data_IF_734371808399
#
_entry.id   IF_734371808399
#
_cell.length_a   1.000
_cell.length_b   1.000
_cell.length_c   1.000
_cell.angle_alpha   90.00
_cell.angle_beta   90.00
_cell.angle_gamma   90.00
#
_symmetry.space_group_name_H-M   'P 1'
#
loop_
_entity.id
_entity.type
_entity.pdbx_description
1 polymer ?
#
# COMPACT_ATOMS: atom_id res chain seq x y z
N UNK A 1 14.74 12.77 -4.24
CA UNK A 1 15.11 13.22 -5.21
C UNK A 1 15.28 14.39 -6.14
N UNK A 2 15.39 14.28 -7.56
CA UNK A 2 15.41 15.27 -8.46
C UNK A 2 13.65 16.23 -7.93
N UNK A 3 12.73 15.69 -8.29
CA UNK A 3 11.44 16.49 -7.98
C UNK A 3 11.14 17.38 -6.58
N UNK A 4 11.64 16.31 -5.56
CA UNK A 4 12.01 17.24 -4.68
C UNK A 4 12.98 19.12 -4.16
N UNK A 5 13.55 18.46 -5.10
CA UNK A 5 15.01 19.96 -5.54
C UNK A 5 14.38 20.86 -6.23
N UNK A 6 13.79 20.50 -7.23
CA UNK A 6 13.39 21.27 -7.89
C UNK A 6 12.09 21.93 -7.82
N UNK A 7 11.74 21.41 -6.86
CA UNK A 7 10.43 22.01 -6.02
C UNK A 7 10.44 22.65 -4.64
N UNK A 8 11.89 23.11 -3.82
CA UNK A 8 12.72 24.13 -2.99
C UNK A 8 13.19 24.38 -4.35
N UNK A 9 13.68 24.54 -4.94
CA UNK A 9 14.31 25.59 -5.96
C UNK A 9 13.07 26.93 -6.36
N UNK A 10 12.09 26.46 -6.58
CA UNK A 10 10.78 26.69 -6.95
C UNK A 10 9.92 27.57 -5.70
N UNK A 11 10.76 27.69 -4.34
CA UNK A 11 9.46 27.90 -3.23
C UNK A 11 9.13 27.19 -2.74
N UNK A 12 8.73 26.13 -3.18
CA UNK A 12 7.64 25.18 -2.39
C UNK A 12 8.11 25.13 -0.75
N UNK A 13 7.03 25.72 0.08
CA UNK A 13 7.46 25.14 1.42
C UNK A 13 7.11 24.15 1.99
N UNK A 14 6.05 23.28 1.04
CA UNK A 14 5.87 22.08 1.79
C UNK A 14 5.48 20.87 0.34
N UNK A 15 6.15 19.70 0.84
CA UNK A 15 6.13 18.45 0.14
C UNK A 15 5.67 17.56 0.16
N UNK A 16 4.68 17.23 0.32
CA UNK A 16 4.24 15.48 0.46
C UNK A 16 4.73 14.42 -0.36
N UNK A 17 4.63 13.42 0.27
CA UNK A 17 4.85 12.38 -0.53
C UNK A 17 3.95 11.28 -0.27
N UNK A 18 3.31 10.84 -1.01
CA UNK A 18 2.37 9.55 -1.07
C UNK A 18 3.32 8.40 -1.33
N UNK A 19 3.31 8.02 -0.19
CA UNK A 19 3.79 6.83 0.42
C UNK A 19 3.28 5.33 0.70
N UNK A 20 3.80 4.70 1.51
CA UNK A 20 3.03 3.51 1.13
C UNK A 20 3.79 2.52 2.48
N UNK A 21 2.15 2.44 3.22
CA UNK A 21 1.74 1.43 4.70
C UNK A 21 3.04 0.20 4.83
N UNK A 22 3.71 0.01 3.72
CA UNK A 22 4.68 -0.93 4.07
C UNK A 22 6.37 -0.20 4.61
N UNK A 23 6.23 0.78 4.14
CA UNK A 23 7.42 1.32 4.79
C UNK A 23 7.50 1.69 6.40
N UNK A 24 6.03 2.26 6.51
CA UNK A 24 5.32 1.80 8.33
C UNK A 24 5.91 0.54 8.91
N UNK A 25 5.45 -0.56 8.41
CA UNK A 25 5.97 -1.80 8.55
C UNK A 25 7.24 -2.15 8.90
N UNK A 26 7.60 -1.73 7.86
CA UNK A 26 9.90 -1.48 7.78
C UNK A 26 10.02 -1.16 9.72
N UNK A 27 9.44 0.39 9.68
CA UNK A 27 9.88 0.99 10.81
C UNK A 27 9.64 -0.18 12.13
N UNK A 28 7.73 -0.65 12.15
CA UNK A 28 7.65 -1.03 13.03
C UNK A 28 8.17 -2.57 13.43
N UNK A 29 8.52 -3.04 12.10
CA UNK A 29 9.07 -4.94 13.04
C UNK A 29 10.42 -4.29 11.94
N UNK A 30 11.57 -3.64 12.33
CA UNK A 30 12.68 -3.31 12.27
C UNK A 30 13.22 -5.09 11.55
N UNK A 31 13.28 -6.10 12.48
CA UNK A 31 13.81 -7.42 12.77
C UNK A 31 13.65 -8.21 11.22
N UNK A 32 11.91 -7.66 10.61
CA UNK A 32 11.36 -8.50 9.37
C UNK A 32 12.79 -7.84 8.53
N UNK A 33 13.53 -7.14 8.25
CA UNK A 33 14.59 -6.99 7.41
C UNK A 33 13.51 -6.34 6.15
N UNK A 34 12.31 -5.84 5.84
CA UNK A 34 11.55 -6.10 4.81
C UNK A 34 12.68 -5.10 3.52
N UNK A 35 12.82 -4.25 3.77
CA UNK A 35 13.70 -3.97 2.23
C UNK A 35 15.26 -4.35 2.00
N UNK A 36 15.61 -5.30 2.98
CA UNK A 36 16.15 -6.34 2.36
C UNK A 36 15.64 -8.06 1.59
N UNK A 37 14.64 -7.82 1.53
CA UNK A 37 13.87 -8.84 0.89
C UNK A 37 12.99 -8.13 -0.24
N UNK A 38 12.66 -6.90 0.16
CA UNK A 38 11.33 -6.42 -0.87
C UNK A 38 11.58 -5.05 -1.27
N UNK A 39 12.02 -4.88 -2.88
CA UNK A 39 12.48 -4.04 -3.71
C UNK A 39 11.56 -2.97 -3.28
N UNK A 40 10.57 -3.06 -3.70
CA UNK A 40 9.62 -2.00 -3.50
C UNK A 40 9.42 -1.08 -1.89
N UNK A 41 9.38 -2.02 -0.98
CA UNK A 41 9.54 -1.44 0.03
C UNK A 41 10.83 -0.89 0.52
N UNK A 42 12.16 -1.06 0.09
CA UNK A 42 13.19 -0.67 0.09
C UNK A 42 13.01 1.01 -1.12
N UNK A 43 12.58 0.72 -1.95
CA UNK A 43 12.39 2.24 -3.24
C UNK A 43 11.22 3.08 -2.39
N UNK A 44 10.40 2.71 -1.70
CA UNK A 44 10.07 3.47 -1.00
C UNK A 44 10.64 4.18 0.40
N UNK A 45 11.01 3.75 0.95
CA UNK A 45 12.34 3.87 2.37
C UNK A 45 13.04 5.10 1.75
N UNK A 46 13.82 4.49 0.42
CA UNK A 46 14.82 5.45 -0.07
C UNK A 46 14.00 6.52 -0.73
N UNK A 47 13.22 6.92 -1.30
CA UNK A 47 12.32 7.66 -2.29
C UNK A 47 12.00 9.03 -1.26
N UNK A 48 11.33 8.50 0.26
CA UNK A 48 11.40 9.37 1.21
C UNK A 48 12.98 9.91 2.04
N UNK A 49 13.44 9.40 2.04
CA UNK A 49 15.08 9.89 2.67
C UNK A 49 15.98 11.11 1.61
N UNK A 50 15.68 10.11 0.44
CA UNK A 50 16.14 11.56 -1.04
C UNK A 50 15.31 12.64 -1.12
N UNK A 51 13.92 12.52 -0.72
CA UNK A 51 13.39 13.37 -1.00
C UNK A 51 13.44 14.75 0.74
N UNK A 52 13.81 13.90 2.00
CA UNK A 52 14.38 15.16 2.77
C UNK A 52 15.29 15.33 2.81
N UNK A 53 16.74 14.89 2.27
CA UNK A 53 17.85 15.18 2.26
C UNK A 53 17.69 16.61 1.16
N UNK A 54 16.75 16.54 -0.15
CA UNK A 54 16.72 17.32 -0.91
C UNK A 54 15.66 18.41 -0.58
N UNK A 55 14.95 18.69 0.42
CA UNK A 55 14.03 19.29 0.95
C UNK A 55 14.91 20.25 2.08
N UNK A 56 15.99 19.53 2.26
CA UNK A 56 16.79 20.13 3.59
C UNK A 56 15.89 21.28 5.01
N UNK A 57 16.25 22.26 5.02
CA UNK A 57 15.61 23.00 6.47
C UNK A 57 14.71 24.53 5.87
N UNK A 58 14.93 24.38 4.31
CA UNK A 58 13.73 24.96 3.55
C UNK A 58 12.22 24.65 3.32
N UNK A 59 12.53 23.62 3.13
CA UNK A 59 11.33 22.89 2.67
C UNK A 59 10.80 21.59 3.77
N UNK A 60 9.41 21.95 4.47
CA UNK A 60 8.77 20.80 4.91
C UNK A 60 8.47 19.31 4.22
N UNK A 61 9.27 18.35 4.52
CA UNK A 61 8.92 17.21 3.77
C UNK A 61 7.98 16.44 4.65
N UNK A 62 7.34 16.07 4.47
CA UNK A 62 6.01 14.69 4.86
C UNK A 62 6.06 13.84 4.21
N UNK A 63 5.50 12.60 5.12
CA UNK A 63 5.13 11.62 3.99
C UNK A 63 3.43 10.97 4.67
N UNK A 64 2.55 10.35 3.40
CA UNK A 64 1.63 10.07 4.17
C UNK A 64 1.42 8.60 3.67
N UNK A 65 1.68 7.41 4.44
CA UNK A 65 1.91 5.89 4.23
C UNK A 65 0.45 5.84 4.20
N UNK A 66 0.16 5.48 3.10
CA UNK A 66 -1.05 5.01 2.29
C UNK A 66 -1.05 3.49 2.19
N UNK A 67 -2.25 2.89 2.50
CA UNK A 67 -2.77 1.61 2.46
C UNK A 67 -3.71 1.00 1.42
N UNK A 68 -4.35 0.57 0.87
CA UNK A 68 -5.58 0.25 -0.02
C UNK A 68 -6.47 1.24 -0.18
N UNK A 69 -6.25 1.78 -1.61
CA UNK A 69 -6.65 2.58 -1.93
C UNK A 69 -8.39 2.53 -2.39
N UNK A 70 -9.13 2.64 -2.33
CA UNK A 70 -10.37 2.33 -3.37
C UNK A 70 -11.13 3.71 -4.10
N UNK A 71 -11.14 3.89 -5.54
CA UNK A 71 -11.71 4.63 -6.01
C UNK A 71 -12.29 4.44 -7.41
N UNK A 72 -12.82 5.65 -8.24
CA UNK A 72 -12.70 5.56 -9.66
C UNK A 72 -11.99 6.84 -10.38
N UNK A 73 -10.83 6.17 -10.64
CA UNK A 73 -9.86 6.50 -11.82
C UNK A 73 -10.78 6.37 -13.28
N UNK A 74 -11.15 7.19 -13.94
CA UNK A 74 -11.01 7.81 -15.32
C UNK A 74 -9.96 6.87 -16.52
N UNK A 75 -10.00 6.51 -17.00
CA UNK A 75 -9.32 5.77 -17.92
C UNK A 75 -8.23 4.84 -17.43
N UNK A 76 -8.22 4.38 -16.18
CA UNK A 76 -6.95 3.15 -15.60
C UNK A 76 -7.71 2.39 -15.15
N UNK A 77 -6.80 1.39 -15.34
CA UNK A 77 -7.53 -0.06 -14.40
C UNK A 77 -7.08 -0.59 -13.45
N UNK A 78 -8.25 -0.64 -12.31
CA UNK A 78 -7.66 -0.32 -10.50
C UNK A 78 -6.65 -1.95 -10.25
N UNK A 79 -6.26 -1.20 -9.48
CA UNK A 79 -5.25 -3.08 -9.09
C UNK A 79 -5.85 -3.99 -8.51
N UNK A 80 -6.65 -3.85 -8.35
CA UNK A 80 -8.09 -4.42 -7.53
C UNK A 80 -8.49 -5.51 -8.42
N UNK A 81 -8.97 -4.99 -9.78
CA UNK A 81 -9.08 -6.15 -10.86
C UNK A 81 -8.84 -7.25 -11.13
N UNK A 82 -7.78 -8.23 -10.95
CA UNK A 82 -7.34 -9.55 -10.68
C UNK A 82 -8.34 -9.84 -9.39
N UNK A 83 -7.91 -9.39 -8.51
CA UNK A 83 -9.16 -10.01 -7.23
C UNK A 83 -10.47 -9.87 -7.21
N UNK A 84 -11.14 -9.20 -7.63
CA UNK A 84 -12.30 -8.68 -8.04
C UNK A 84 -12.79 -9.74 -8.97
N UNK A 85 -12.60 -9.84 -10.31
CA UNK A 85 -12.19 -11.19 -10.91
C UNK A 85 -12.42 -12.42 -10.71
N UNK A 86 -11.34 -12.46 -9.59
CA UNK A 86 -11.18 -14.04 -9.13
C UNK A 86 -12.13 -13.99 -8.04
N UNK A 87 -13.06 -13.53 -7.22
CA UNK A 87 -13.79 -13.18 -6.19
C UNK A 87 -15.48 -13.27 -7.39
N UNK A 88 -15.44 -12.80 -8.43
CA UNK A 88 -17.01 -12.95 -9.13
C UNK A 88 -16.48 -14.23 -10.06
N UNK A 89 -15.48 -14.92 -10.04
CA UNK A 89 -15.41 -16.51 -11.11
C UNK A 89 -16.58 -17.30 -10.11
N UNK A 90 -16.39 -18.73 -10.72
CA UNK A 90 -16.56 -19.92 -10.43
C UNK A 90 -16.00 -20.44 -9.27
N UNK A 91 -14.73 -20.25 -9.33
CA UNK A 91 -14.19 -21.26 -8.08
C UNK A 91 -14.43 -20.78 -6.44
N UNK A 92 -14.41 -21.61 -6.01
CA UNK A 92 -14.13 -21.57 -4.76
C UNK A 92 -12.77 -20.63 -4.13
N UNK A 93 -13.33 -19.55 -3.35
CA UNK A 93 -12.08 -18.47 -2.36
C UNK A 93 -11.41 -19.20 -1.44
N UNK A 94 -10.18 -19.15 -2.00
CA UNK A 94 -9.80 -19.81 -1.06
C UNK A 94 -8.04 -18.50 -0.93
N UNK A 95 -8.38 -18.22 0.62
CA UNK A 95 -7.20 -17.24 0.60
C UNK A 95 -6.91 -17.32 1.95
N UNK A 96 -5.11 -16.66 2.08
CA UNK A 96 -4.47 -16.53 3.10
C UNK A 96 -5.40 -16.16 4.56
N UNK A 97 -4.89 -16.25 6.02
CA UNK A 97 -5.15 -16.08 7.03
C UNK A 97 -4.65 -14.17 6.88
N UNK A 98 -5.14 -13.01 7.25
CA UNK A 98 -4.78 -11.86 7.42
C UNK A 98 -5.98 -10.95 6.81
N UNK A 99 -5.65 -9.73 6.79
CA UNK A 99 -6.19 -8.70 6.07
C UNK A 99 -5.45 -7.26 6.23
N UNK A 100 -6.70 -6.26 5.47
CA UNK A 100 -5.15 -4.88 5.35
C UNK A 100 -6.47 -3.66 5.49
N UNK A 101 -5.61 -2.71 5.72
CA UNK A 101 -6.50 -1.25 6.10
C UNK A 101 -6.90 -1.10 4.28
N UNK A 102 -7.82 -0.29 4.35
CA UNK A 102 -8.64 0.03 3.04
C UNK A 102 -8.98 1.48 3.72
N UNK A 103 -8.75 2.64 2.61
CA UNK A 103 -9.19 3.74 2.61
C UNK A 103 -9.53 4.34 1.04
N UNK A 104 -10.74 5.35 1.17
CA UNK A 104 -11.15 6.07 -0.54
C UNK A 104 -10.67 7.19 -0.61
N UNK A 105 -10.17 7.25 -2.48
CA UNK A 105 -9.55 8.36 -2.46
C UNK A 105 -9.40 10.13 -1.68
N UNK A 106 -11.47 10.04 -1.58
CA UNK A 106 -11.79 11.24 -0.56
C UNK A 106 -11.26 11.28 0.46
N UNK A 107 -10.85 9.89 1.16
CA UNK A 107 -10.21 10.16 2.52
C UNK A 107 -8.50 10.61 2.07
N UNK A 108 -7.91 9.95 1.11
CA UNK A 108 -6.71 10.03 1.02
C UNK A 108 -6.76 11.90 0.72
N UNK A 109 -7.74 12.35 -0.07
CA UNK A 109 -7.36 14.06 -0.38
C UNK A 109 -7.65 14.86 0.55
N UNK A 110 -8.49 14.26 1.73
CA UNK A 110 -8.97 14.66 3.09
C UNK A 110 -7.35 15.06 3.94
N UNK A 111 -6.50 13.47 4.08
CA UNK A 111 -5.34 13.69 4.25
C UNK A 111 -4.28 14.52 3.87
N UNK A 112 -4.14 14.69 2.68
CA UNK A 112 -3.23 15.42 1.94
C UNK A 112 -3.36 16.92 2.39
N UNK A 113 -5.02 17.40 2.11
CA UNK A 113 -5.64 18.69 2.65
C UNK A 113 -4.94 19.02 4.40
N UNK A 114 -5.15 17.79 5.19
CA UNK A 114 -4.83 18.05 6.73
C UNK A 114 -3.43 18.31 6.63
N UNK A 115 -2.42 17.52 6.02
CA UNK A 115 -0.79 17.35 5.90
C UNK A 115 -0.28 19.08 5.59
N UNK A 116 -1.42 19.21 4.01
CA UNK A 116 -0.29 20.67 3.52
C UNK A 116 -1.24 22.07 4.97
N UNK A 117 -2.37 21.75 5.62
CA UNK A 117 -2.27 22.83 6.83
C UNK A 117 -1.16 22.52 7.74
N UNK A 118 -1.59 21.48 8.44
CA UNK A 118 -1.34 20.98 9.86
C UNK A 118 0.00 20.63 9.89
N UNK A 119 0.60 19.54 8.67
CA UNK A 119 1.81 18.71 8.89
C UNK A 119 2.79 19.13 9.21
N UNK A 120 3.94 18.41 9.87
CA UNK A 120 5.35 18.39 10.47
C UNK A 120 6.33 17.97 9.55
N UNK A 121 7.21 19.23 9.54
CA UNK A 121 8.45 18.59 8.58
C UNK A 121 8.92 17.40 9.15
N UNK A 122 9.23 16.60 8.43
CA UNK A 122 10.09 14.98 8.34
C UNK A 122 8.80 14.11 9.67
N UNK A 123 7.63 14.39 9.20
CA UNK A 123 6.49 13.49 9.93
C UNK A 123 6.22 12.33 9.15
N UNK A 124 5.78 11.43 9.24
CA UNK A 124 5.16 9.72 8.76
C UNK A 124 3.96 10.00 9.33
N UNK A 125 2.78 9.94 8.82
CA UNK A 125 1.58 9.77 8.76
C UNK A 125 0.73 8.48 8.41
N UNK A 126 0.50 7.44 9.40
CA UNK A 126 0.48 6.48 8.59
C UNK A 126 -1.60 6.96 8.48
N UNK A 127 -1.71 6.08 7.30
CA UNK A 127 -3.19 6.50 7.05
C UNK A 127 -3.82 5.36 7.04
N UNK A 128 -5.14 5.63 8.14
CA UNK A 128 -6.02 4.50 8.28
C UNK A 128 -7.48 4.58 7.72
N UNK A 129 -7.73 3.96 7.62
CA UNK A 129 -9.46 4.09 7.65
C UNK A 129 -10.35 2.63 7.78
N UNK A 130 -10.78 1.56 7.13
CA UNK A 130 -11.81 0.17 7.52
C UNK A 130 -10.42 -0.97 7.21
N UNK A 131 -10.11 -1.38 8.97
CA UNK A 131 -9.43 -2.69 8.33
C UNK A 131 -10.43 -3.88 8.41
N UNK A 132 -9.86 -4.43 7.37
CA UNK A 132 -10.85 -5.88 6.54
C UNK A 132 -9.82 -7.08 6.98
N UNK A 133 -10.58 -7.59 7.11
CA UNK A 133 -10.18 -9.13 7.38
C UNK A 133 -10.19 -9.47 5.67
N UNK A 134 -8.79 -10.44 4.96
CA UNK A 134 -9.21 -10.94 3.40
C UNK A 134 -10.10 -11.70 2.85
N UNK A 135 -11.14 -12.45 3.86
CA UNK A 135 -12.15 -12.95 4.12
C UNK A 135 -13.38 -12.05 3.66
N UNK A 136 -13.56 -10.79 4.80
CA UNK A 136 -14.32 -10.09 4.40
C UNK A 136 -14.37 -9.17 2.87
N UNK A 137 -13.09 -8.70 2.87
CA UNK A 137 -13.08 -7.91 1.13
C UNK A 137 -13.34 -8.76 0.29
N UNK A 138 -12.61 -10.14 0.38
CA UNK A 138 -13.20 -11.30 -1.00
C UNK A 138 -14.79 -11.19 -0.90
N UNK A 139 -15.11 -11.17 -0.18
CA UNK A 139 -16.67 -11.53 0.31
C UNK A 139 -17.86 -10.45 0.02
N UNK A 140 -17.17 -9.44 0.35
CA UNK A 140 -17.56 -7.73 0.06
C UNK A 140 -17.40 -7.94 -1.96
N UNK A 141 -16.40 -8.16 -2.23
CA UNK A 141 -16.14 -8.09 -4.33
C UNK A 141 -16.95 -9.08 -4.55
N UNK A 142 -17.19 -10.76 -4.37
CA UNK A 142 -18.07 -11.57 -4.77
C UNK A 142 -19.59 -10.75 -5.03
N UNK A 143 -20.55 -10.55 -3.12
CA UNK A 143 -21.55 -10.11 -3.20
C UNK A 143 -21.66 -8.70 -4.28
N UNK A 144 -21.11 -7.82 -4.60
CA UNK A 144 -20.90 -6.56 -5.40
C UNK A 144 -20.83 -7.08 -7.38
N UNK A 145 -20.14 -8.40 -7.41
CA UNK A 145 -20.05 -9.22 -8.03
C UNK A 145 -21.25 -9.70 -8.98
N UNK A 146 -22.75 -9.66 -7.83
CA UNK A 146 -23.59 -10.70 -8.10
C UNK A 146 -23.92 -11.74 -7.36
N UNK A 147 -22.68 -12.62 -6.62
CA UNK A 147 -22.15 -13.77 -6.16
C UNK A 147 -22.42 -13.87 -5.02
N UNK A 148 -22.88 -14.82 -3.78
CA UNK A 148 -22.73 -14.93 -2.25
C UNK A 148 -21.72 -16.28 -2.00
N UNK A 149 -20.67 -16.26 -1.46
CA UNK A 149 -19.51 -16.79 -2.03
C UNK A 149 -18.91 -16.87 -0.10
N UNK A 150 -19.04 -18.08 0.36
CA UNK A 150 -17.81 -18.05 1.35
C UNK A 150 -16.72 -18.14 1.16
N UNK A 151 -15.81 -17.15 1.77
CA UNK A 151 -14.34 -17.84 1.44
C UNK A 151 -13.52 -18.54 2.43
N UNK A 152 -13.11 -19.50 2.18
CA UNK A 152 -12.35 -20.29 2.91
C UNK A 152 -10.69 -20.11 2.93
N UNK A 153 -10.46 -19.27 4.38
CA UNK A 153 -9.20 -19.52 4.78
C UNK A 153 -8.19 -20.82 4.42
N UNK A 154 -7.36 -20.22 4.03
CA UNK A 154 -6.24 -21.42 4.09
C UNK A 154 -5.29 -21.09 4.81
N UNK A 155 -4.38 -22.84 5.82
CA UNK A 155 -3.39 -22.26 6.57
C UNK A 155 -2.28 -22.10 5.93
N UNK A 156 -1.53 -21.66 7.07
CA UNK A 156 -0.19 -20.78 6.66
C UNK A 156 1.07 -21.52 6.08
N UNK A 157 0.88 -22.97 6.55
CA UNK A 157 1.69 -24.07 5.66
C UNK A 157 1.11 -24.30 4.18
N UNK A 158 0.18 -24.46 3.96
CA UNK A 158 -0.09 -24.82 2.93
C UNK A 158 0.47 -23.36 1.63
N UNK A 159 -0.11 -22.40 2.50
CA UNK A 159 0.72 -21.34 1.43
C UNK A 159 2.09 -20.82 1.41
N UNK A 160 2.90 -21.33 2.29
CA UNK A 160 4.35 -21.38 2.38
C UNK A 160 4.56 -22.63 1.24
N UNK A 161 4.48 -23.50 1.52
CA UNK A 161 4.29 -24.98 0.46
C UNK A 161 4.60 -24.22 -1.05
N UNK A 162 3.18 -23.77 -1.41
CA UNK A 162 2.77 -23.22 -2.60
C UNK A 162 3.63 -21.83 -3.26
N UNK A 163 4.36 -21.23 -2.39
CA UNK A 163 5.09 -20.41 -2.35
C UNK A 163 6.23 -21.22 -2.69
N UNK A 164 6.85 -22.14 -1.60
CA UNK A 164 7.94 -22.57 -2.16
C UNK A 164 8.27 -23.14 -3.32
N UNK A 165 7.56 -24.27 -3.81
CA UNK A 165 7.32 -25.05 -5.15
C UNK A 165 7.20 -23.74 -5.95
N UNK A 166 6.27 -22.41 -6.34
CA UNK A 166 6.59 -22.18 -7.36
C UNK A 166 7.77 -21.17 -7.34
N UNK A 167 9.03 -21.01 -6.61
CA UNK A 167 10.05 -20.72 -6.35
C UNK A 167 11.24 -21.70 -6.94
N UNK A 168 10.92 -22.93 -6.71
CA UNK A 168 11.41 -23.69 -6.76
C UNK A 168 11.22 -24.17 -8.80
N UNK A 169 9.96 -24.27 -8.99
CA UNK A 169 9.93 -23.74 -10.87
C UNK A 169 10.56 -23.24 -11.29
N UNK A 170 10.37 -21.46 -10.61
CA UNK A 170 11.02 -20.25 -11.05
C UNK A 170 12.64 -20.66 -11.41
N UNK A 171 13.10 -21.40 -10.98
CA UNK A 171 14.51 -21.53 -10.42
C UNK A 171 14.94 -22.92 -11.57
N UNK A 172 13.79 -23.01 -12.18
CA UNK A 172 14.19 -24.32 -13.49
C UNK A 172 14.02 -23.81 -14.76
N UNK A 173 13.42 -22.26 -14.95
CA UNK A 173 13.77 -21.76 -15.88
C UNK A 173 14.52 -20.80 -16.28
#
# INVERSE_FOLDING_TARGET
GRIARISRQAGVQRFIILGSYFAYFHRLWPHLELTRHHPYIRSRVEQRAAALEAGGDEMAVMTLELPYIFGVMPGRMPLWKPLVQYAASAFPLLYPKGGTTCVTVQQVAQAISGAVENGAAGAHYPIGGENLPWTDLLARFARYAGREKRVITLPNWLVTAGASLLKALHKLR
#
